data_IF_735868155063
#
_entry.id   IF_735868155063
#
_cell.length_a   1.000
_cell.length_b   1.000
_cell.length_c   1.000
_cell.angle_alpha   90.00
_cell.angle_beta   90.00
_cell.angle_gamma   90.00
#
_symmetry.space_group_name_H-M   'P 1'
#
loop_
_entity.id
_entity.type
_entity.pdbx_description
1 polymer ?
#
# COMPACT_ATOMS: atom_id res chain seq x y z
N UNK A 1 1.56 11.62 -9.03
CA UNK A 1 0.28 10.73 -8.57
C UNK A 1 0.52 9.35 -9.02
N UNK A 2 0.79 8.22 -8.51
CA UNK A 2 1.64 7.21 -8.54
C UNK A 2 0.63 5.84 -9.05
N UNK A 3 0.94 5.77 -10.39
CA UNK A 3 0.14 5.17 -11.26
C UNK A 3 0.07 3.11 -10.69
N UNK A 4 1.17 3.23 -9.82
CA UNK A 4 1.41 1.76 -9.51
C UNK A 4 0.63 1.28 -8.04
N UNK A 5 0.25 2.52 -7.12
CA UNK A 5 -0.69 2.10 -6.77
C UNK A 5 -2.08 2.51 -6.54
N UNK A 6 -2.39 3.34 -8.14
CA UNK A 6 -3.75 3.38 -8.64
C UNK A 6 -4.12 1.28 -9.22
N UNK A 7 -3.55 0.73 -9.60
CA UNK A 7 -2.80 -0.18 -10.64
C UNK A 7 -3.70 -1.44 -9.63
N UNK A 8 -2.71 -0.82 -8.67
CA UNK A 8 -2.35 -1.98 -7.23
C UNK A 8 -4.09 -2.33 -6.44
N UNK A 9 -4.41 -0.93 -6.29
CA UNK A 9 -5.83 -1.07 -5.58
C UNK A 9 -6.85 -1.17 -6.63
N UNK A 10 -6.63 -0.61 -7.44
CA UNK A 10 -7.63 -1.45 -8.81
C UNK A 10 -7.94 -2.86 -9.14
N UNK A 11 -6.57 -3.35 -9.00
CA UNK A 11 -6.51 -4.78 -9.13
C UNK A 11 -6.86 -5.55 -7.99
N UNK A 12 -6.48 -5.09 -6.79
CA UNK A 12 -7.64 -5.24 -5.21
C UNK A 12 -8.91 -5.43 -4.90
N UNK A 13 -9.51 -4.14 -5.50
CA UNK A 13 -10.96 -4.01 -5.83
C UNK A 13 -11.83 -5.17 -6.59
N UNK A 14 -10.81 -5.45 -7.92
CA UNK A 14 -11.67 -6.52 -8.83
C UNK A 14 -11.08 -7.49 -8.48
N UNK A 15 -10.07 -7.85 -8.11
CA UNK A 15 -9.65 -9.32 -7.65
C UNK A 15 -9.48 -9.66 -5.76
N UNK A 16 -10.66 -9.84 -5.19
CA UNK A 16 -10.34 -9.29 -3.30
C UNK A 16 -9.65 -10.50 -3.05
N UNK A 17 -9.30 -11.57 -3.65
CA UNK A 17 -8.83 -12.70 -3.41
C UNK A 17 -7.08 -11.97 -2.98
N UNK A 18 -6.28 -11.57 -4.08
CA UNK A 18 -5.15 -10.83 -3.94
C UNK A 18 -5.07 -10.27 -2.69
N UNK A 19 -5.99 -9.44 -1.82
CA UNK A 19 -5.40 -9.21 -0.14
C UNK A 19 -4.76 -10.13 0.39
N UNK A 20 -5.42 -11.52 0.32
CA UNK A 20 -4.75 -12.67 1.04
C UNK A 20 -3.45 -12.99 0.89
N UNK A 21 -2.75 -12.41 -0.48
CA UNK A 21 -1.82 -12.71 -1.01
C UNK A 21 -0.71 -11.67 -1.28
N UNK A 22 -1.24 -10.34 -1.38
CA UNK A 22 -0.56 -9.58 -1.12
C UNK A 22 0.71 -9.21 -0.10
N UNK A 23 1.64 -8.97 -0.33
CA UNK A 23 2.98 -8.43 1.09
C UNK A 23 2.82 -7.30 1.12
N UNK A 24 2.09 -6.36 0.65
CA UNK A 24 1.59 -4.92 0.62
C UNK A 24 1.18 -4.31 1.87
N UNK A 25 1.76 -3.81 2.82
CA UNK A 25 0.64 -2.99 4.25
C UNK A 25 0.37 -1.56 3.49
N UNK A 26 -0.96 -0.87 4.07
CA UNK A 26 -1.60 -0.17 4.07
C UNK A 26 -0.31 1.35 4.21
N UNK A 27 0.49 1.16 4.87
CA UNK A 27 1.68 2.24 5.72
C UNK A 27 2.73 2.27 4.32
N UNK A 28 2.94 1.60 2.99
CA UNK A 28 4.04 1.48 2.61
C UNK A 28 3.03 2.04 1.27
N UNK A 29 2.06 2.23 1.07
CA UNK A 29 1.74 3.21 -0.25
C UNK A 29 1.97 5.04 0.08
N UNK A 30 2.07 5.75 -0.46
CA UNK A 30 2.61 7.11 -0.82
C UNK A 30 1.28 7.68 0.03
N UNK A 31 0.35 7.84 -1.08
CA UNK A 31 -0.93 8.58 -0.84
C UNK A 31 -2.01 8.51 0.84
N UNK A 32 -1.80 8.86 1.11
CA UNK A 32 -2.89 9.32 2.46
C UNK A 32 -4.24 8.09 1.68
N UNK A 33 -4.53 8.87 1.25
CA UNK A 33 -5.87 8.17 0.17
C UNK A 33 -5.76 6.41 0.39
N UNK A 34 -4.98 6.32 -0.62
CA UNK A 34 -4.69 5.01 -0.51
C UNK A 34 -4.37 4.02 0.62
N UNK A 35 -3.88 4.50 1.38
CA UNK A 35 -3.46 3.74 2.76
C UNK A 35 -4.92 3.89 3.25
N UNK A 36 -5.96 4.86 3.55
CA UNK A 36 -6.96 4.66 4.07
C UNK A 36 -7.92 3.86 3.34
N UNK A 37 -7.93 3.73 2.04
CA UNK A 37 -8.64 2.55 1.68
C UNK A 37 -8.38 1.02 1.55
N UNK A 38 -6.99 1.10 1.27
CA UNK A 38 -6.05 -0.30 2.01
C UNK A 38 -6.68 -0.97 3.35
N UNK A 39 -6.42 -0.29 4.13
CA UNK A 39 -7.00 -0.34 5.60
C UNK A 39 -7.94 -0.95 5.64
N UNK A 40 -9.30 -0.06 4.87
CA UNK A 40 -10.67 -0.10 5.07
C UNK A 40 -10.69 -1.59 4.50
N UNK A 41 -10.04 -2.04 3.17
CA UNK A 41 -10.49 -2.96 2.49
C UNK A 41 -9.49 -4.27 3.30
N UNK A 42 -8.38 -4.32 3.99
CA UNK A 42 -8.25 -4.75 4.99
C UNK A 42 -9.24 -5.47 6.06
N UNK A 43 -10.30 -4.52 6.82
CA UNK A 43 -10.95 -4.74 8.17
C UNK A 43 -12.14 -5.29 7.01
N UNK A 44 -12.72 -4.93 6.10
CA UNK A 44 -13.57 -5.75 5.43
C UNK A 44 -13.22 -7.29 5.48
N UNK A 45 -12.25 -7.22 4.73
CA UNK A 45 -11.74 -8.83 4.43
C UNK A 45 -11.81 -9.76 5.97
N UNK A 46 -11.00 -9.09 6.80
CA UNK A 46 -11.26 -9.43 8.22
C UNK A 46 -12.43 -9.83 9.25
N UNK A 47 -13.83 -8.83 8.88
CA UNK A 47 -15.16 -9.08 8.59
C UNK A 47 -15.89 -9.90 8.22
N UNK A 48 -15.21 -10.59 7.19
CA UNK A 48 -15.76 -11.81 6.28
C UNK A 48 -16.24 -11.28 5.11
N UNK A 49 -16.09 -10.15 4.80
CA UNK A 49 -17.62 -9.18 3.61
C UNK A 49 -16.31 -8.99 2.67
N UNK A 50 -16.81 -9.00 1.39
CA UNK A 50 -16.51 -9.14 0.01
C UNK A 50 -15.84 -7.60 0.00
N UNK A 51 -15.11 -7.60 -0.83
CA UNK A 51 -14.49 -6.43 -1.57
C UNK A 51 -14.86 -6.27 -2.43
N UNK A 52 -15.63 -5.70 -3.60
CA UNK A 52 -16.22 -5.19 -5.21
C UNK A 52 -16.28 -3.63 -4.61
N UNK A 53 -16.86 -3.66 -5.83
CA UNK A 53 -17.28 -1.73 -6.02
C UNK A 53 -18.42 -1.24 -5.61
N UNK A 54 -19.35 -2.28 -5.71
CA UNK A 54 -21.03 -2.07 -4.74
C UNK A 54 -20.39 -1.99 -3.45
N UNK A 55 -19.82 -3.08 -2.80
CA UNK A 55 -19.51 -3.12 -1.15
C UNK A 55 -18.62 -1.85 -0.77
N UNK A 56 -17.80 -1.43 -1.42
CA UNK A 56 -16.75 -0.08 -1.16
C UNK A 56 -18.14 0.95 -1.46
N UNK A 57 -18.91 1.03 -2.52
CA UNK A 57 -19.99 2.37 -2.42
C UNK A 57 -21.16 2.52 -1.25
N UNK A 58 -20.86 1.54 -0.49
CA UNK A 58 -22.46 1.60 0.32
C UNK A 58 -21.57 1.73 1.42
N UNK A 59 -20.19 1.73 1.84
CA UNK A 59 -19.40 2.54 3.34
C UNK A 59 -19.99 4.07 3.39
N UNK A 60 -20.18 4.71 4.57
CA UNK A 60 -20.89 5.42 4.87
C UNK A 60 -19.54 6.85 5.06
N UNK A 61 -18.21 5.96 4.87
CA UNK A 61 -16.73 6.83 4.49
C UNK A 61 -16.42 7.17 3.16
N UNK A 62 -17.13 6.95 2.26
CA UNK A 62 -17.05 6.61 0.93
C UNK A 62 -16.23 7.55 0.15
N UNK A 63 -16.67 9.05 0.60
CA UNK A 63 -16.25 10.13 0.09
C UNK A 63 -14.84 10.20 0.74
N UNK A 64 -14.46 9.80 1.85
CA UNK A 64 -12.82 10.08 1.98
C UNK A 64 -11.80 9.01 1.19
N UNK A 65 -12.28 8.67 0.83
CA UNK A 65 -11.86 7.44 -0.45
C UNK A 65 -11.68 7.75 -1.41
N UNK A 66 -12.15 9.67 -1.92
CA UNK A 66 -12.61 9.89 -2.91
C UNK A 66 -13.90 9.68 -4.00
N UNK A 67 -14.75 8.96 -3.24
CA UNK A 67 -16.27 8.75 -4.01
C UNK A 67 -15.83 8.23 -4.97
N UNK A 68 -17.51 7.28 -5.60
CA UNK A 68 -17.71 6.08 -6.62
C UNK A 68 -16.79 6.32 -7.54
N UNK A 69 -17.06 7.38 -8.32
CA UNK A 69 -15.75 8.00 -9.66
C UNK A 69 -14.59 7.82 -9.13
N UNK A 70 -13.85 7.93 -7.96
CA UNK A 70 -12.87 7.52 -8.05
C UNK A 70 -12.27 6.21 -7.66
N UNK A 71 -13.54 5.17 -6.86
CA UNK A 71 -13.12 3.62 -7.47
C UNK A 71 -13.36 3.22 -8.34
N UNK A 72 -13.89 3.58 -9.39
CA UNK A 72 -14.19 3.24 -11.17
C UNK A 72 -12.73 4.00 -11.64
N UNK A 73 -12.55 4.73 -11.05
CA UNK A 73 -10.90 5.00 -11.83
C UNK A 73 -9.62 4.07 -11.84
N UNK A 74 -10.22 3.72 -10.09
CA UNK A 74 -8.81 2.93 -9.75
C UNK A 74 -9.06 1.51 -10.53
N UNK A 75 -10.47 0.63 -10.66
CA UNK A 75 -10.56 -0.27 -11.78
C UNK A 75 -10.25 -0.26 -12.97
N UNK A 76 -10.06 1.09 -13.43
CA UNK A 76 -9.75 1.64 -15.05
C UNK A 76 -7.98 1.08 -15.30
N UNK A 77 -7.71 1.05 -13.93
CA UNK A 77 -5.99 0.96 -14.09
C UNK A 77 -5.50 -0.41 -14.06
N UNK A 78 -6.49 -1.50 -13.19
CA UNK A 78 -6.93 -2.81 -12.76
C UNK A 78 -5.89 -4.10 -14.02
N UNK A 79 -4.68 -4.55 -13.25
CA UNK A 79 -4.07 -5.19 -14.21
C UNK A 79 -3.65 -6.10 -13.60
N UNK A 80 -4.29 -7.37 -13.72
CA UNK A 80 -4.48 -8.85 -12.47
C UNK A 80 -2.69 -8.82 -13.34
N UNK A 81 -2.57 -9.15 -14.27
CA UNK A 81 -1.37 -9.71 -14.95
C UNK A 81 -0.36 -9.07 -14.43
N UNK A 82 0.37 -8.19 -14.26
CA UNK A 82 1.31 -7.50 -13.76
C UNK A 82 1.15 -6.74 -12.11
N UNK A 83 0.57 -7.87 -11.31
CA UNK A 83 0.09 -7.43 -10.21
C UNK A 83 1.21 -8.03 -9.28
N UNK A 84 1.98 -9.03 -9.74
CA UNK A 84 3.20 -9.35 -8.82
C UNK A 84 4.39 -7.76 -9.33
N UNK A 85 4.48 -7.50 -10.46
CA UNK A 85 5.39 -6.77 -10.95
C UNK A 85 4.94 -5.10 -10.48
N UNK A 86 3.87 -4.80 -10.48
CA UNK A 86 2.96 -3.53 -9.29
C UNK A 86 3.43 -3.54 -7.76
N UNK A 87 3.59 -5.09 -7.40
CA UNK A 87 3.73 -5.05 -5.95
C UNK A 87 5.13 -4.85 -5.60
N UNK A 88 6.05 -5.02 -6.57
CA UNK A 88 7.81 -5.11 -6.50
C UNK A 88 8.24 -3.48 -6.46
N UNK A 89 7.32 -3.11 -7.40
CA UNK A 89 7.49 -1.63 -7.42
C UNK A 89 7.15 -0.55 -6.51
N UNK A 90 6.06 -0.65 -6.13
CA UNK A 90 5.62 -0.07 -4.72
C UNK A 90 6.64 -0.50 -3.89
N UNK A 91 6.80 -1.51 -3.10
CA UNK A 91 7.99 -1.59 -2.93
C UNK A 91 9.34 -0.96 -2.46
N UNK A 92 9.84 -0.97 -4.01
CA UNK A 92 10.87 -0.26 -4.24
C UNK A 92 11.20 1.07 -3.61
N UNK A 93 9.49 1.61 -4.34
CA UNK A 93 9.68 3.07 -3.59
C UNK A 93 9.54 3.38 -2.73
N UNK A 94 8.84 2.19 -1.89
CA UNK A 94 8.76 2.60 -0.30
C UNK A 94 10.02 2.34 0.16
N UNK A 95 11.18 1.78 -0.06
CA UNK A 95 12.03 1.79 0.44
C UNK A 95 13.27 2.86 0.25
N UNK A 96 13.20 3.34 -1.07
CA UNK A 96 13.44 4.61 -1.15
C UNK A 96 13.39 5.83 -0.45
N UNK A 97 12.22 5.67 -0.07
CA UNK A 97 11.40 6.94 0.77
C UNK A 97 11.47 6.74 1.74
N UNK A 98 11.89 5.54 2.10
CA UNK A 98 12.04 5.15 3.83
C UNK A 98 13.34 5.32 3.87
N UNK A 99 14.73 4.98 3.35
CA UNK A 99 15.71 5.10 3.59
C UNK A 99 15.93 6.67 3.29
N UNK A 100 15.44 7.61 2.88
CA UNK A 100 15.83 9.21 2.43
C UNK A 100 15.06 9.64 4.12
N UNK A 101 14.13 8.87 4.23
CA UNK A 101 13.58 9.02 5.60
C UNK A 101 14.07 9.38 7.43
N UNK A 102 14.94 7.78 6.56
CA UNK A 102 16.16 7.54 7.81
C UNK A 102 17.21 8.28 7.67
N UNK A 103 17.66 8.56 6.51
CA UNK A 103 19.15 9.72 6.66
C UNK A 103 18.70 11.13 6.99
N UNK A 104 17.50 11.73 6.41
CA UNK A 104 17.00 12.69 6.70
C UNK A 104 17.14 12.79 8.08
N UNK A 105 16.72 11.96 9.37
CA UNK A 105 16.48 12.37 10.62
C UNK A 105 18.00 12.05 11.41
N UNK A 106 18.83 11.05 10.54
CA UNK A 106 19.73 10.77 11.19
C UNK A 106 20.95 12.22 11.09
N UNK A 107 20.66 12.84 9.61
CA UNK A 107 21.36 14.12 9.86
C UNK A 107 20.70 14.95 11.18
N UNK A 108 19.65 15.34 11.34
CA UNK A 108 18.76 16.28 11.66
C UNK A 108 19.37 15.84 13.35
N UNK A 109 19.25 15.02 13.23
CA UNK A 109 19.71 14.41 15.06
C UNK A 109 20.96 13.93 15.40
N UNK A 110 22.30 14.26 14.31
CA UNK A 110 23.66 13.67 14.46
C UNK A 110 23.48 11.87 15.01
N UNK A 111 23.41 11.24 14.52
CA UNK A 111 23.40 9.72 14.51
C UNK A 111 24.40 9.26 14.07
N UNK A 112 25.30 8.48 15.11
CA UNK A 112 26.04 7.81 14.97
C UNK A 112 25.76 6.75 13.64
N UNK A 113 27.15 6.93 12.92
CA UNK A 113 26.80 5.20 11.96
C UNK A 113 26.44 3.92 12.37
N UNK A 114 26.78 2.93 13.39
CA UNK A 114 26.27 2.23 13.89
C UNK A 114 24.40 2.28 13.88
N UNK A 115 23.63 3.33 14.45
CA UNK A 115 22.81 3.52 14.51
C UNK A 115 21.84 3.61 13.45
N UNK A 116 22.22 4.48 12.26
CA UNK A 116 21.90 4.28 10.77
C UNK A 116 22.07 3.20 10.11
N UNK A 117 22.95 2.09 10.22
CA UNK A 117 23.22 0.71 9.56
C UNK A 117 21.74 0.13 10.17
N UNK A 118 21.94 0.16 11.42
CA UNK A 118 20.78 -1.00 12.61
C UNK A 118 19.49 -0.43 11.87
N UNK A 119 19.39 0.80 11.98
CA UNK A 119 17.50 1.70 11.40
C UNK A 119 17.04 1.15 9.73
N UNK A 120 18.57 1.31 8.89
CA UNK A 120 18.56 0.79 7.37
C UNK A 120 18.25 -0.36 7.22
N UNK A 121 18.65 -1.58 8.16
CA UNK A 121 18.94 -2.96 7.89
C UNK A 121 17.38 -3.07 8.65
N UNK A 122 16.75 -2.94 9.13
CA UNK A 122 15.10 -3.18 10.02
C UNK A 122 14.22 -3.00 8.87
N UNK A 123 14.65 -1.85 7.66
CA UNK A 123 13.61 -1.41 6.46
C UNK A 123 13.96 -2.57 5.48
N UNK A 124 15.47 -3.65 5.67
CA UNK A 124 15.48 -4.67 4.83
C UNK A 124 14.95 -6.20 5.12
N UNK A 125 14.86 -6.24 6.43
CA UNK A 125 14.72 -7.67 6.93
C UNK A 125 12.70 -7.65 6.78
N UNK A 126 12.24 -6.66 6.59
CA UNK A 126 10.64 -6.29 6.28
C UNK A 126 10.54 -7.27 5.33
N UNK A 127 11.47 -8.15 4.16
CA UNK A 127 11.32 -9.07 3.54
C UNK A 127 11.80 -10.74 3.82
N UNK A 128 11.62 -10.91 5.23
CA UNK A 128 11.71 -11.77 6.35
C UNK A 128 10.95 -12.80 7.10
N UNK A 129 10.05 -11.81 7.84
CA UNK A 129 9.08 -12.60 8.68
C UNK A 129 7.94 -12.87 8.23
N UNK A 130 7.47 -13.34 7.20
CA UNK A 130 6.36 -13.88 6.04
C UNK A 130 6.54 -15.50 5.65
N UNK A 131 7.26 -16.23 6.62
CA UNK A 131 7.12 -17.80 6.21
C UNK A 131 6.99 -18.53 7.31
#
# INVERSE_FOLDING_TARGET
MNLAEKSFLGSLIKADYLLKDTVIQPEQLESTRHQKLMRRMVELKRAGKNIDLISLTTLPDLESFGGMSYLAELLSYADLEKFDGTEKLILELWKEREKRNILTRAAMNDWEIVKVIAELDKTNQSKNEAV
#
